data_IF_792206270873
#
_entry.id   IF_792206270873
#
_cell.length_a   1.000
_cell.length_b   1.000
_cell.length_c   1.000
_cell.angle_alpha   90.00
_cell.angle_beta   90.00
_cell.angle_gamma   90.00
#
_symmetry.space_group_name_H-M   'P 1'
#
loop_
_entity.id
_entity.type
_entity.pdbx_description
1 polymer ?
#
# COMPACT_ATOMS: atom_id res chain seq x y z
N UNK A 1 17.17 73.88 -51.57
CA UNK A 1 15.74 74.22 -50.77
C UNK A 1 15.93 73.01 -49.96
N UNK A 2 15.79 73.78 -48.54
CA UNK A 2 15.65 72.56 -47.49
C UNK A 2 14.65 71.81 -47.06
N UNK A 3 15.12 70.51 -46.70
CA UNK A 3 14.18 69.59 -46.72
C UNK A 3 14.22 69.86 -44.74
N UNK A 4 12.91 69.87 -44.17
CA UNK A 4 12.46 70.14 -42.35
C UNK A 4 12.72 68.87 -42.19
N UNK A 5 13.63 68.39 -41.06
CA UNK A 5 14.03 67.40 -40.46
C UNK A 5 12.41 67.54 -39.53
N UNK A 6 11.37 66.56 -39.21
CA UNK A 6 10.35 66.03 -38.30
C UNK A 6 10.80 65.35 -37.22
N UNK A 7 11.36 65.65 -36.15
CA UNK A 7 11.45 65.11 -34.70
C UNK A 7 10.20 64.42 -34.73
N UNK A 8 10.65 62.91 -33.94
CA UNK A 8 9.92 62.35 -33.05
C UNK A 8 8.45 62.80 -32.95
N UNK A 9 7.74 61.30 -32.39
CA UNK A 9 6.71 61.47 -31.82
C UNK A 9 6.21 59.78 -31.18
N UNK A 10 7.20 59.10 -29.71
CA UNK A 10 6.83 58.31 -29.15
C UNK A 10 5.39 58.21 -28.81
N UNK A 11 5.02 57.31 -28.69
CA UNK A 11 3.37 57.08 -28.28
C UNK A 11 3.55 56.28 -27.29
N UNK A 12 3.46 56.75 -26.14
CA UNK A 12 4.24 56.32 -24.83
C UNK A 12 2.15 56.07 -24.12
N UNK A 13 1.63 55.09 -24.48
CA UNK A 13 0.05 54.87 -24.11
C UNK A 13 0.03 54.56 -22.39
N UNK A 14 0.35 55.55 -21.64
CA UNK A 14 -0.65 55.28 -20.69
C UNK A 14 -1.82 55.18 -20.45
N UNK A 15 -2.68 53.93 -20.39
CA UNK A 15 -3.86 53.26 -20.13
C UNK A 15 -3.68 53.13 -18.45
N UNK A 16 -4.41 54.02 -17.77
CA UNK A 16 -5.19 54.04 -16.46
C UNK A 16 -6.35 52.75 -16.68
N UNK A 17 -5.85 51.66 -15.63
CA UNK A 17 -6.56 50.84 -15.20
C UNK A 17 -6.30 49.41 -15.67
N UNK A 18 -5.30 48.52 -15.48
CA UNK A 18 -5.79 47.39 -14.86
C UNK A 18 -5.13 46.20 -16.06
N UNK A 19 -3.88 46.30 -16.81
CA UNK A 19 -3.48 45.72 -17.35
C UNK A 19 -1.78 45.08 -16.25
N UNK A 20 -2.22 44.18 -15.23
CA UNK A 20 -1.25 43.78 -14.27
C UNK A 20 -0.38 42.26 -14.98
N UNK A 21 0.42 42.19 -15.75
CA UNK A 21 0.61 40.83 -16.63
C UNK A 21 1.42 39.80 -15.69
N UNK A 22 2.25 40.63 -14.76
CA UNK A 22 2.56 40.07 -13.55
C UNK A 22 2.46 39.97 -11.79
N UNK A 23 1.19 38.95 -11.93
CA UNK A 23 0.89 38.68 -10.84
C UNK A 23 2.40 38.51 -9.17
N UNK A 24 2.78 38.92 -8.71
CA UNK A 24 3.82 38.70 -7.96
C UNK A 24 3.35 37.41 -6.82
N UNK A 25 4.24 36.52 -7.11
CA UNK A 25 3.73 35.31 -5.77
C UNK A 25 3.48 35.73 -4.79
N UNK A 26 2.18 34.74 -4.47
CA UNK A 26 1.67 35.13 -2.70
C UNK A 26 3.15 35.07 -1.76
N UNK A 27 3.18 36.44 -1.17
CA UNK A 27 4.32 36.54 0.05
C UNK A 27 4.03 35.17 1.06
N UNK A 28 3.37 34.76 1.27
CA UNK A 28 2.83 33.42 2.39
C UNK A 28 3.07 32.37 1.88
N UNK A 29 2.73 31.97 0.50
CA UNK A 29 3.57 31.12 -0.57
C UNK A 29 5.01 30.85 -0.81
N UNK A 30 5.28 32.21 -0.78
CA UNK A 30 6.89 32.22 -1.26
C UNK A 30 7.78 32.09 0.31
N UNK A 31 7.05 32.35 0.81
CA UNK A 31 7.71 32.18 2.52
C UNK A 31 7.71 30.74 2.70
N UNK A 32 6.43 29.46 2.88
CA UNK A 32 6.07 28.67 3.15
C UNK A 32 7.20 27.68 1.81
N UNK A 33 7.18 27.99 0.71
CA UNK A 33 8.29 27.58 -0.30
C UNK A 33 9.92 27.80 0.27
N UNK A 34 9.99 28.99 0.75
CA UNK A 34 11.55 28.64 1.18
C UNK A 34 11.35 28.06 3.00
N UNK A 35 10.59 28.13 3.43
CA UNK A 35 10.79 27.47 4.66
C UNK A 35 11.12 25.95 4.58
N UNK A 36 9.86 25.23 3.67
CA UNK A 36 9.79 23.92 3.23
C UNK A 36 11.56 23.65 2.49
N UNK A 37 12.32 25.06 1.30
CA UNK A 37 13.72 24.38 1.19
C UNK A 37 14.54 23.99 2.00
N UNK A 38 14.30 24.64 3.29
CA UNK A 38 15.62 24.71 4.62
C UNK A 38 15.01 23.55 5.15
N UNK A 39 13.62 22.87 5.01
CA UNK A 39 13.64 21.55 6.03
C UNK A 39 13.06 21.97 7.26
N UNK A 40 12.77 23.32 7.20
CA UNK A 40 11.63 23.90 8.19
C UNK A 40 9.93 23.99 8.08
N UNK A 41 9.84 22.58 7.71
CA UNK A 41 8.53 22.39 7.40
C UNK A 41 6.93 22.82 8.59
N UNK A 42 7.17 23.03 10.19
CA UNK A 42 6.28 23.84 10.81
C UNK A 42 6.27 24.99 10.05
N UNK A 43 7.07 26.15 10.09
CA UNK A 43 6.87 27.43 8.93
C UNK A 43 6.42 27.11 8.02
N UNK A 44 6.79 26.30 7.22
CA UNK A 44 6.06 26.16 5.91
C UNK A 44 4.19 25.76 6.45
N UNK A 45 4.10 24.99 6.73
CA UNK A 45 2.58 24.65 6.94
C UNK A 45 1.83 25.94 7.66
N UNK A 46 2.92 26.83 8.64
CA UNK A 46 1.99 27.71 9.09
C UNK A 46 1.73 29.00 7.76
N UNK A 47 2.71 29.00 7.31
CA UNK A 47 2.69 29.86 5.88
C UNK A 47 1.54 30.07 4.95
N UNK A 48 1.42 28.19 4.39
CA UNK A 48 0.35 28.00 4.05
C UNK A 48 -0.96 27.62 4.41
N UNK A 49 -0.76 27.65 5.43
CA UNK A 49 -2.30 28.19 6.34
C UNK A 49 -2.54 29.37 6.64
N UNK A 50 -1.40 30.42 6.45
CA UNK A 50 -2.04 32.03 6.09
C UNK A 50 -2.49 32.54 5.16
N UNK A 51 -1.77 31.95 3.93
CA UNK A 51 -2.23 31.82 2.45
C UNK A 51 -3.54 31.37 2.19
N UNK A 52 -3.89 30.05 2.74
CA UNK A 52 -5.15 29.45 2.41
C UNK A 52 -6.30 30.35 3.41
N UNK A 53 -5.90 31.43 3.83
CA UNK A 53 -7.24 31.91 4.86
C UNK A 53 -7.02 33.25 4.19
N UNK A 54 -6.09 33.93 3.37
CA UNK A 54 -6.33 34.85 2.58
C UNK A 54 -7.03 34.66 1.34
N UNK A 55 -7.88 33.47 0.92
CA UNK A 55 -8.11 33.08 -0.24
C UNK A 55 -7.96 33.77 -1.82
N UNK A 56 -7.02 34.25 -1.78
CA UNK A 56 -6.99 35.12 -3.09
C UNK A 56 -5.61 34.31 -3.71
N UNK A 57 -5.01 32.99 -3.48
CA UNK A 57 -4.48 31.81 -3.94
C UNK A 57 -4.98 30.79 -4.83
N UNK A 58 -4.21 30.51 -5.55
CA UNK A 58 -4.19 29.05 -6.44
C UNK A 58 -4.33 27.58 -5.12
N UNK A 59 -5.59 27.84 -4.71
CA UNK A 59 -6.14 26.58 -3.81
C UNK A 59 -5.42 25.15 -4.00
N UNK A 60 -5.51 24.45 -5.17
CA UNK A 60 -5.10 23.33 -5.73
C UNK A 60 -3.42 23.82 -6.03
N UNK A 61 -2.82 24.44 -6.46
CA UNK A 61 -1.53 24.51 -6.54
C UNK A 61 -0.95 24.81 -4.75
N UNK A 62 -1.53 25.17 -3.80
CA UNK A 62 -1.19 25.40 -2.46
C UNK A 62 -1.67 24.31 -1.60
N UNK A 63 -2.26 23.41 -2.14
CA UNK A 63 -2.94 22.20 -1.52
C UNK A 63 -1.65 21.16 -2.26
N UNK A 64 -1.17 21.27 -3.22
CA UNK A 64 0.44 20.98 -3.53
C UNK A 64 1.26 20.87 -2.59
N UNK A 65 1.60 22.19 -2.62
CA UNK A 65 2.70 22.41 -1.95
C UNK A 65 2.25 21.92 -0.03
N UNK A 66 1.43 22.35 0.71
CA UNK A 66 0.79 21.93 1.79
C UNK A 66 0.87 20.40 2.28
N UNK A 67 0.22 20.10 1.20
CA UNK A 67 0.14 18.17 1.41
C UNK A 67 2.07 17.33 0.88
N UNK A 68 2.78 18.67 0.03
CA UNK A 68 4.26 17.83 -0.13
C UNK A 68 4.65 18.21 1.07
N UNK A 69 4.56 19.58 1.87
CA UNK A 69 5.14 19.42 3.26
C UNK A 69 5.11 18.53 4.11
N UNK A 70 3.34 18.13 4.65
CA UNK A 70 3.21 17.55 5.38
C UNK A 70 3.86 15.91 4.84
N UNK A 71 3.76 15.30 3.94
CA UNK A 71 4.68 14.40 4.18
C UNK A 71 5.72 14.06 4.08
N UNK A 72 6.49 15.41 4.20
CA UNK A 72 8.16 15.31 3.97
C UNK A 72 8.21 15.89 6.50
N UNK A 73 7.26 16.22 6.92
CA UNK A 73 7.05 16.52 8.14
C UNK A 73 6.78 15.07 8.57
N UNK A 74 6.15 13.87 8.03
CA UNK A 74 5.47 12.71 8.61
C UNK A 74 6.66 11.89 8.52
N UNK A 75 7.62 12.14 7.69
CA UNK A 75 8.79 11.06 7.46
C UNK A 75 10.13 11.48 8.78
N UNK A 76 9.76 12.49 9.46
CA UNK A 76 10.72 13.09 9.77
C UNK A 76 10.20 11.88 11.88
N UNK A 77 8.87 12.21 11.85
CA UNK A 77 8.37 11.84 13.12
C UNK A 77 8.52 10.06 13.18
N UNK A 78 8.83 9.99 14.40
CA UNK A 78 8.94 8.64 14.75
C UNK A 78 7.65 8.15 15.33
N UNK A 79 6.74 8.94 16.31
CA UNK A 79 5.56 8.26 16.50
C UNK A 79 4.43 8.06 15.82
N UNK A 80 4.08 6.78 15.44
CA UNK A 80 3.04 5.96 14.48
C UNK A 80 1.90 6.91 14.20
N UNK A 81 1.38 7.28 15.27
CA UNK A 81 -0.12 8.10 15.71
C UNK A 81 0.27 9.67 14.87
N UNK A 82 1.26 10.40 15.14
CA UNK A 82 1.25 11.49 14.72
C UNK A 82 1.58 11.59 13.38
N UNK A 83 2.74 10.45 12.91
CA UNK A 83 2.91 10.37 11.40
C UNK A 83 1.77 10.14 10.41
N UNK A 84 0.78 9.00 11.21
CA UNK A 84 -0.66 8.58 10.16
C UNK A 84 -1.46 9.91 10.35
N UNK A 85 -1.50 10.69 11.21
CA UNK A 85 -2.06 11.95 10.83
C UNK A 85 -1.82 13.10 9.98
N UNK A 86 -0.32 12.93 10.31
CA UNK A 86 0.33 14.28 9.19
C UNK A 86 0.05 13.46 7.79
N UNK A 87 -0.10 12.25 7.23
CA UNK A 87 0.18 11.55 6.42
C UNK A 87 -1.71 11.32 5.64
N UNK A 88 -2.72 11.31 6.48
CA UNK A 88 -4.23 11.57 6.12
C UNK A 88 -4.27 12.62 5.90
N UNK A 89 -3.89 14.04 6.50
CA UNK A 89 -4.02 15.37 5.93
C UNK A 89 -3.44 15.82 4.81
N UNK A 90 -1.73 15.04 4.37
CA UNK A 90 -1.40 15.14 3.16
C UNK A 90 -2.18 14.17 2.00
N UNK A 91 -2.50 13.35 2.49
CA UNK A 91 -3.60 12.71 1.31
C UNK A 91 -4.93 13.36 0.96
N UNK A 92 -5.11 14.17 1.86
CA UNK A 92 -6.67 15.01 1.36
C UNK A 92 -6.31 16.45 0.76
N UNK A 93 -5.06 16.99 1.43
CA UNK A 93 -4.49 18.16 0.40
C UNK A 93 -4.08 17.71 -1.07
N UNK A 94 -3.35 16.28 -1.27
CA UNK A 94 -2.79 16.19 -2.27
C UNK A 94 -4.65 15.31 -3.32
N UNK A 95 -5.10 15.21 -2.78
CA UNK A 95 -6.48 14.69 -3.21
C UNK A 95 -7.02 15.87 -3.93
N UNK A 96 -6.93 17.28 -3.41
CA UNK A 96 -7.19 18.55 -3.82
C UNK A 96 -6.51 18.54 -5.17
N UNK A 97 -5.23 18.76 -5.02
CA UNK A 97 -4.50 18.93 -5.88
C UNK A 97 -4.78 18.75 -6.75
N UNK A 98 -5.15 17.13 -7.27
CA UNK A 98 -5.60 16.77 -8.62
C UNK A 98 -6.79 17.29 -9.38
N UNK A 99 -6.91 18.37 -8.48
CA UNK A 99 -8.26 18.65 -9.24
C UNK A 99 -7.89 20.21 -10.11
N UNK A 100 -6.38 20.23 -9.78
CA UNK A 100 -5.83 21.47 -10.23
C UNK A 100 -6.10 21.33 -11.95
N UNK A 101 -6.11 22.69 -12.74
CA UNK A 101 -6.28 22.92 -14.04
C UNK A 101 -4.54 22.35 -14.87
N UNK A 102 -3.42 22.58 -14.47
CA UNK A 102 -2.30 22.22 -14.43
C UNK A 102 -1.83 20.48 -14.28
N UNK A 103 -2.02 20.17 -15.50
CA UNK A 103 -1.64 18.73 -15.60
C UNK A 103 -0.11 18.54 -15.02
N UNK A 104 0.66 19.28 -14.63
CA UNK A 104 1.87 18.96 -13.90
C UNK A 104 1.60 18.79 -12.43
N UNK A 105 0.74 19.97 -11.78
CA UNK A 105 0.31 20.03 -10.73
C UNK A 105 -0.23 18.46 -10.53
N UNK A 106 -1.37 17.53 -11.21
CA UNK A 106 -2.13 16.71 -11.38
C UNK A 106 -1.08 15.44 -10.65
N UNK A 107 -0.04 15.44 -12.45
CA UNK A 107 0.75 14.75 -12.04
C UNK A 107 1.88 14.40 -11.05
N UNK A 108 2.00 15.58 -10.07
CA UNK A 108 3.15 15.87 -9.32
C UNK A 108 2.47 15.33 -7.77
N UNK A 109 1.09 15.42 -8.13
CA UNK A 109 0.21 15.48 -7.00
C UNK A 109 -0.19 13.72 -7.13
N UNK A 110 -0.55 12.86 -7.51
CA UNK A 110 -0.35 11.85 -7.86
C UNK A 110 0.70 11.04 -7.67
N UNK A 111 1.62 11.39 -8.04
CA UNK A 111 3.28 10.69 -7.34
C UNK A 111 3.33 10.76 -5.82
N UNK A 112 3.00 12.27 -5.23
CA UNK A 112 3.14 11.98 -4.29
C UNK A 112 2.60 11.50 -2.93
N UNK A 113 1.38 11.19 -3.57
CA UNK A 113 0.16 10.00 -3.03
C UNK A 113 0.68 8.73 -3.43
N UNK A 114 0.85 8.04 -4.46
CA UNK A 114 1.81 6.72 -4.90
C UNK A 114 2.62 6.68 -3.98
N UNK A 115 3.72 7.69 -3.48
CA UNK A 115 4.81 7.77 -2.57
C UNK A 115 4.44 6.92 -0.57
N UNK A 116 3.21 7.91 -0.39
CA UNK A 116 2.49 7.95 0.62
C UNK A 116 1.84 6.29 0.81
N UNK A 117 1.31 5.68 -0.36
CA UNK A 117 0.32 5.06 -0.21
C UNK A 117 1.77 3.63 -0.40
N UNK A 118 2.66 4.18 -1.37
CA UNK A 118 4.05 2.80 -0.95
C UNK A 118 4.58 2.83 0.14
N UNK A 119 4.41 3.59 1.08
CA UNK A 119 5.66 3.79 2.38
C UNK A 119 4.34 3.14 3.46
N UNK A 120 3.05 2.86 3.02
CA UNK A 120 1.99 1.95 3.98
C UNK A 120 2.02 0.80 3.45
N UNK A 121 2.48 0.36 2.93
CA UNK A 121 2.61 -1.02 2.03
C UNK A 121 1.03 -1.12 1.20
N UNK A 122 0.28 -0.50 0.88
CA UNK A 122 -0.89 -0.44 -0.30
C UNK A 122 -0.29 -0.43 -1.47
N UNK A 123 -0.09 -1.41 -1.83
CA UNK A 123 0.61 -1.16 -2.72
C UNK A 123 -0.46 -0.95 -4.73
N UNK A 124 -1.40 -1.86 -4.74
CA UNK A 124 -2.05 -1.40 -5.49
C UNK A 124 -2.94 -0.01 -5.58
N UNK A 125 -3.42 0.72 -4.87
CA UNK A 125 -3.38 1.90 -4.51
C UNK A 125 -1.90 3.08 -5.60
N UNK A 126 -0.92 2.49 -4.30
CA UNK A 126 0.18 3.29 -5.04
C UNK A 126 0.29 2.98 -6.64
N UNK A 127 0.08 1.92 -7.02
CA UNK A 127 0.16 1.56 -8.84
C UNK A 127 -0.77 2.34 -9.24
N UNK A 128 -2.16 2.77 -9.02
CA UNK A 128 -3.13 3.23 -9.63
C UNK A 128 -2.85 4.93 -9.57
N UNK A 129 -2.00 5.16 -8.11
CA UNK A 129 -1.73 6.81 -8.04
C UNK A 129 -0.28 6.84 -9.38
N UNK A 130 0.61 5.92 -9.32
CA UNK A 130 1.76 6.35 -10.30
C UNK A 130 1.47 6.01 -11.75
N UNK A 131 0.48 5.66 -11.90
CA UNK A 131 -0.39 5.35 -13.44
C UNK A 131 -0.85 6.56 -13.90
N UNK A 132 -1.86 7.21 -12.90
CA UNK A 132 -2.84 8.41 -12.97
C UNK A 132 -1.40 9.71 -13.29
N UNK A 133 -0.22 9.73 -12.41
CA UNK A 133 0.71 10.39 -12.51
C UNK A 133 1.52 10.26 -14.00
N UNK A 134 1.67 9.03 -14.32
CA UNK A 134 2.41 9.30 -15.59
C UNK A 134 0.85 9.92 -17.04
N UNK A 135 0.09 9.64 -16.51
CA UNK A 135 -1.03 10.03 -17.88
C UNK A 135 -0.80 11.07 -17.56
N UNK A 136 -0.98 11.69 -16.71
CA UNK A 136 -0.68 13.08 -16.70
C UNK A 136 0.71 14.22 -17.02
N UNK A 137 1.62 13.78 -16.91
CA UNK A 137 2.74 13.62 -16.70
C UNK A 137 3.81 12.21 -17.22
N UNK A 138 3.43 12.33 -18.44
CA UNK A 138 4.68 11.22 -19.16
C UNK A 138 5.95 10.88 -18.74
N UNK A 139 6.61 12.18 -18.19
CA UNK A 139 8.15 12.25 -18.50
C UNK A 139 8.13 12.61 -16.99
N UNK A 140 7.34 11.96 -16.39
CA UNK A 140 7.69 12.09 -14.39
C UNK A 140 8.54 10.39 -15.07
N UNK A 141 9.92 10.73 -14.91
CA UNK A 141 10.40 9.29 -15.15
C UNK A 141 10.61 8.84 -13.67
N UNK A 142 10.94 9.02 -12.30
CA UNK A 142 10.32 8.94 -10.76
C UNK A 142 9.23 8.18 -10.76
N UNK A 143 8.22 8.82 -11.40
CA UNK A 143 6.83 7.73 -11.03
C UNK A 143 6.88 6.40 -11.92
N UNK A 144 7.97 6.45 -13.10
CA UNK A 144 7.90 5.60 -13.69
C UNK A 144 8.39 4.01 -12.85
N UNK A 145 9.48 4.90 -12.58
CA UNK A 145 10.86 3.97 -11.59
C UNK A 145 9.64 3.38 -10.62
N UNK A 146 9.53 4.39 -9.72
CA UNK A 146 8.44 3.76 -8.24
C UNK A 146 7.06 3.05 -8.57
N UNK A 147 6.58 3.22 -9.77
CA UNK A 147 5.57 2.44 -10.24
C UNK A 147 6.07 0.87 -10.96
N UNK A 148 7.35 0.34 -11.17
CA UNK A 148 8.05 -0.90 -11.07
C UNK A 148 8.32 -1.39 -10.15
N UNK A 149 8.89 -0.60 -8.86
CA UNK A 149 9.12 -1.08 -7.95
C UNK A 149 8.05 -1.76 -7.09
N UNK A 150 6.58 -0.73 -7.19
CA UNK A 150 5.40 -1.11 -6.67
C UNK A 150 5.23 -2.69 -7.04
N UNK A 151 5.10 -2.71 -8.40
CA UNK A 151 4.88 -3.79 -9.25
C UNK A 151 5.36 -5.03 -8.62
N UNK A 152 7.11 -4.80 -8.90
CA UNK A 152 8.06 -5.99 -7.95
C UNK A 152 7.60 -6.30 -6.52
N UNK A 153 6.85 -5.67 -5.92
CA UNK A 153 6.80 -5.92 -4.20
C UNK A 153 5.36 -6.73 -4.34
N UNK A 154 4.41 -5.89 -5.59
CA UNK A 154 3.41 -6.76 -5.41
C UNK A 154 3.32 -8.42 -5.58
N UNK A 155 4.07 -8.32 -7.14
CA UNK A 155 4.48 -9.45 -7.41
C UNK A 155 5.18 -10.47 -6.18
N UNK A 156 6.10 -10.22 -5.58
CA UNK A 156 6.45 -10.50 -4.27
C UNK A 156 5.77 -11.22 -3.16
N UNK A 157 5.14 -10.30 -3.11
CA UNK A 157 3.68 -10.88 -1.87
C UNK A 157 3.04 -11.73 -2.32
N UNK A 158 2.82 -11.49 -3.67
CA UNK A 158 1.61 -12.44 -4.30
C UNK A 158 2.18 -14.24 -4.35
N UNK A 159 3.70 -14.07 -4.42
CA UNK A 159 4.34 -15.44 -5.22
C UNK A 159 4.45 -15.70 -3.37
N UNK A 160 4.99 -14.97 -2.20
CA UNK A 160 4.94 -15.44 -1.14
C UNK A 160 3.83 -16.38 -0.48
N UNK A 161 2.45 -15.80 -0.85
CA UNK A 161 1.56 -16.21 -0.11
C UNK A 161 0.77 -17.72 -0.43
N UNK A 162 0.94 -17.55 -2.17
CA UNK A 162 1.24 -19.22 -3.09
C UNK A 162 2.31 -19.72 -2.29
N UNK A 163 3.32 -20.01 -2.03
CA UNK A 163 4.43 -20.56 -1.18
C UNK A 163 4.17 -20.55 -0.05
N UNK A 164 3.60 -19.84 1.02
CA UNK A 164 2.90 -20.46 1.94
C UNK A 164 1.50 -21.41 1.81
N UNK A 165 0.96 -20.66 1.62
CA UNK A 165 -0.56 -22.32 1.13
C UNK A 165 -0.43 -23.35 1.02
N UNK A 166 1.03 -23.42 -0.38
CA UNK A 166 0.93 -24.98 -1.07
C UNK A 166 2.22 -25.21 0.26
N UNK A 167 2.39 -24.87 0.99
CA UNK A 167 3.17 -25.37 1.95
C UNK A 167 2.23 -26.33 3.45
N UNK A 168 1.50 -25.05 3.47
CA UNK A 168 0.07 -25.82 4.55
C UNK A 168 -0.52 -26.67 3.78
N UNK A 169 -0.77 -26.82 2.65
CA UNK A 169 -1.30 -27.85 1.59
C UNK A 169 -0.67 -29.51 2.24
N UNK A 170 0.40 -28.91 1.93
CA UNK A 170 1.04 -30.39 1.52
C UNK A 170 1.15 -31.08 2.97
N UNK A 171 1.62 -29.91 4.29
CA UNK A 171 1.29 -30.84 5.74
C UNK A 171 0.16 -31.15 6.00
N UNK A 172 -1.30 -30.23 5.45
CA UNK A 172 -2.40 -30.89 5.56
C UNK A 172 -2.59 -32.25 4.74
N UNK A 173 -2.06 -32.72 4.10
CA UNK A 173 -2.71 -33.80 3.35
C UNK A 173 -1.71 -34.64 3.55
N UNK A 174 -0.08 -34.81 4.36
CA UNK A 174 0.31 -35.59 5.12
C UNK A 174 0.09 -36.31 6.30
N UNK A 175 -0.51 -35.05 6.82
CA UNK A 175 -1.63 -35.60 8.23
C UNK A 175 -2.96 -36.23 7.91
N UNK A 176 -3.91 -35.39 6.84
CA UNK A 176 -4.33 -36.78 7.20
C UNK A 176 -4.09 -37.86 6.53
N UNK A 177 -3.03 -38.36 5.82
CA UNK A 177 -2.70 -39.59 4.91
C UNK A 177 -1.96 -40.22 6.15
N UNK A 178 -1.52 -39.90 7.40
CA UNK A 178 -1.30 -40.56 8.58
C UNK A 178 -2.06 -40.85 9.58
N UNK A 179 -3.14 -40.04 9.41
CA UNK A 179 -4.03 -40.57 10.28
C UNK A 179 -5.15 -41.90 9.44
N UNK A 180 -5.24 -41.45 8.46
CA UNK A 180 -5.69 -42.82 7.80
C UNK A 180 -4.85 -44.43 7.46
N UNK A 181 -3.70 -44.06 7.31
CA UNK A 181 -2.69 -45.18 7.90
C UNK A 181 -2.71 -45.60 9.14
N UNK A 182 -2.95 -45.07 10.14
CA UNK A 182 -3.30 -45.68 11.43
C UNK A 182 -4.44 -45.86 11.85
N UNK A 183 -5.92 -45.77 11.17
CA UNK A 183 -6.75 -46.50 11.39
C UNK A 183 -6.89 -47.87 10.13
N UNK A 184 -6.39 -47.54 9.61
CA UNK A 184 -6.31 -49.00 8.35
C UNK A 184 -5.51 -50.38 9.19
N UNK A 185 -4.56 -49.62 9.86
CA UNK A 185 -3.67 -50.56 10.79
C UNK A 185 -4.33 -51.13 11.93
N UNK A 186 -5.19 -50.48 12.74
CA UNK A 186 -6.31 -50.66 13.94
C UNK A 186 -7.20 -51.72 12.97
N UNK A 187 -8.16 -51.28 12.52
CA UNK A 187 -8.71 -52.15 11.41
C UNK A 187 -8.41 -53.28 11.37
N UNK A 188 -7.25 -53.90 10.31
CA UNK A 188 -6.88 -55.35 10.32
C UNK A 188 -6.15 -55.93 11.28
N UNK A 189 -5.64 -55.43 12.39
CA UNK A 189 -5.10 -55.68 13.52
C UNK A 189 -6.97 -56.60 14.38
N UNK A 190 -7.95 -55.66 13.88
CA UNK A 190 -9.51 -56.17 14.70
C UNK A 190 -9.97 -57.14 14.10
N UNK A 191 -9.51 -57.17 12.51
CA UNK A 191 -10.51 -58.62 12.11
C UNK A 191 -9.37 -59.54 11.89
N UNK A 192 -8.41 -59.90 12.53
CA UNK A 192 -7.51 -60.94 12.85
C UNK A 192 -8.05 -61.60 14.05
N UNK A 193 -8.36 -60.69 15.30
CA UNK A 193 -8.72 -61.44 16.01
C UNK A 193 -10.17 -61.89 16.16
N UNK A 194 -10.72 -62.10 14.97
CA UNK A 194 -12.14 -62.79 15.45
C UNK A 194 -12.08 -64.14 14.43
N UNK A 195 -11.29 -64.50 13.92
CA UNK A 195 -11.02 -65.38 13.24
C UNK A 195 -10.37 -67.04 13.56
N UNK A 196 -10.41 -67.38 14.83
CA UNK A 196 -9.83 -68.12 15.51
C UNK A 196 -11.01 -68.75 16.46
N UNK A 197 -12.06 -69.65 16.50
CA UNK A 197 -12.67 -70.46 17.51
C UNK A 197 -14.06 -71.25 16.59
N UNK A 198 -13.15 -71.87 16.17
CA UNK A 198 -14.47 -72.49 15.61
C UNK A 198 -14.72 -74.02 16.03
N UNK A 199 -15.16 -75.03 17.46
CA UNK A 199 -14.97 -75.93 18.21
C UNK A 199 -14.70 -77.14 17.42
N UNK A 200 -14.29 -78.27 17.82
CA UNK A 200 -14.30 -79.76 17.73
C UNK A 200 -15.46 -80.35 18.25
N UNK A 201 -16.04 -81.39 17.31
CA UNK A 201 -17.35 -81.74 18.09
C UNK A 201 -16.89 -83.36 19.00
N UNK A 202 -17.03 -83.58 20.19
CA UNK A 202 -17.02 -84.46 21.42
C UNK A 202 -17.28 -85.74 20.63
N UNK A 203 -16.67 -86.78 21.15
CA UNK A 203 -16.74 -88.45 20.41
C UNK A 203 -17.33 -88.74 22.19
N UNK A 204 -18.47 -89.93 22.07
CA UNK A 204 -18.98 -90.33 23.28
C UNK A 204 -18.21 -91.33 24.11
N UNK A 205 -17.94 -91.07 24.84
CA UNK A 205 -17.27 -92.22 25.89
C UNK A 205 -16.88 -93.24 25.97
N UNK A 206 -16.18 -94.17 25.92
CA UNK A 206 -15.68 -95.49 25.78
C UNK A 206 -16.27 -96.01 27.56
N UNK A 207 -16.89 -97.00 27.67
CA UNK A 207 -16.81 -97.81 28.93
C UNK A 207 -15.77 -98.65 29.24
N UNK A 208 -15.35 -98.53 30.30
CA UNK A 208 -14.04 -99.64 31.13
C UNK A 208 -14.08 -99.71 32.80
N UNK A 209 -14.04 -101.21 32.77
CA UNK A 209 -14.68 -101.51 34.07
C UNK A 209 -13.80 -101.35 35.73
N UNK A 210 -14.42 -101.07 36.43
CA UNK A 210 -14.15 -101.79 37.95
C UNK A 210 -12.56 -102.04 38.78
N UNK A 211 -12.40 -101.85 39.91
CA UNK A 211 -11.44 -102.81 40.79
C UNK A 211 -10.77 -101.72 41.56
N UNK A 212 -11.64 -101.98 42.79
CA UNK A 212 -10.84 -102.26 44.36
C UNK A 212 -9.53 -101.62 44.76
N UNK A 213 -9.58 -101.42 46.07
CA UNK A 213 -9.84 -101.37 47.34
C UNK A 213 -8.71 -100.84 48.11
N UNK A 214 -9.10 -100.38 49.52
CA UNK A 214 -8.30 -100.14 50.94
C UNK A 214 -8.02 -99.09 51.34
N UNK A 215 -8.16 -98.30 52.06
CA UNK A 215 -7.92 -98.53 53.27
C UNK A 215 -6.75 -97.62 53.65
N UNK A 216 -6.61 -96.92 54.62
CA UNK A 216 -7.17 -96.38 55.42
C UNK A 216 -7.31 -95.11 55.84
#
# INVERSE_FOLDING_TARGET
MRVPRRSLALVLVLALGGWEPFRSPDPDVAEGNRAYAEGRYDDALAAYDRAARAGKVDAEGLAYDRGTAQLRKAEAIKDPAERAKLTERAMEDLKQATRSKDPHVRGRANFNRGNALMGQDKLEDAIESYKQALREDPDLDDARMNLELALRRREKKQQQQQQGQGQQGQQGQQGQQAQQGQQGQQGQQGQQGQQGQQGRGGQPGQSGQAGQSGQA
#
